data_IF_703906667874
#
_entry.id   IF_703906667874
#
_cell.length_a   1.000
_cell.length_b   1.000
_cell.length_c   1.000
_cell.angle_alpha   90.00
_cell.angle_beta   90.00
_cell.angle_gamma   90.00
#
_symmetry.space_group_name_H-M   'P 1'
#
loop_
_entity.id
_entity.type
_entity.pdbx_description
1 polymer ?
#
# COMPACT_ATOMS: atom_id res chain seq x y z
N UNK A 1 -6.30 6.19 7.39
CA UNK A 1 -6.93 6.17 5.91
C UNK A 1 -8.34 5.72 5.94
N UNK A 2 -9.43 6.68 5.25
CA UNK A 2 -11.34 6.34 5.11
C UNK A 2 -11.20 4.90 4.51
N UNK A 3 -12.31 4.35 4.58
CA UNK A 3 -12.35 2.97 3.42
C UNK A 3 -12.52 3.56 2.14
N UNK A 4 -12.66 4.50 1.52
CA UNK A 4 -12.91 5.21 0.39
C UNK A 4 -11.38 4.70 -0.02
N UNK A 5 -10.66 5.18 0.48
CA UNK A 5 -8.62 5.63 -0.21
C UNK A 5 -8.46 4.30 0.13
N UNK A 6 -9.24 3.55 0.52
CA UNK A 6 -8.30 2.32 0.76
C UNK A 6 -9.21 1.22 -0.71
N UNK A 7 -9.69 1.63 -0.76
CA UNK A 7 -10.31 0.90 -2.02
C UNK A 7 -9.78 1.27 -3.20
N UNK A 8 -9.69 2.62 -3.76
CA UNK A 8 -9.31 3.27 -4.56
C UNK A 8 -7.51 2.99 -4.61
N UNK A 9 -7.22 2.81 -3.59
CA UNK A 9 -5.37 1.93 -3.44
C UNK A 9 -5.52 0.52 -3.82
N UNK A 10 -6.34 -0.02 -3.14
CA UNK A 10 -6.67 -1.33 -3.73
C UNK A 10 -6.81 -1.44 -5.61
N UNK A 11 -7.46 -1.14 -5.91
CA UNK A 11 -7.93 -1.26 -7.36
C UNK A 11 -7.00 -0.26 -8.22
N UNK A 12 -6.12 0.35 -7.83
CA UNK A 12 -4.93 1.00 -8.51
C UNK A 12 -3.51 0.17 -8.28
N UNK A 13 -3.14 -0.67 -7.47
CA UNK A 13 -2.15 -1.77 -7.41
C UNK A 13 -2.87 -2.97 -7.83
N UNK A 14 -3.77 -3.41 -8.00
CA UNK A 14 -4.66 -4.37 -8.49
C UNK A 14 -4.74 -4.18 -10.44
N UNK A 15 -4.91 -3.12 -10.75
CA UNK A 15 -4.44 -3.14 -12.16
C UNK A 15 -2.85 -2.60 -12.92
N UNK A 16 -1.79 -3.05 -11.76
CA UNK A 16 -0.52 -2.55 -11.99
C UNK A 16 0.18 -3.95 -11.63
N UNK A 17 -0.89 -5.15 -10.88
CA UNK A 17 -0.01 -5.97 -10.68
C UNK A 17 0.11 -7.10 -12.13
N UNK A 18 1.20 -8.08 -11.89
CA UNK A 18 1.52 -9.00 -12.83
C UNK A 18 -0.04 -9.95 -13.11
N UNK A 19 -0.51 -10.19 -14.27
CA UNK A 19 -1.60 -11.12 -14.40
C UNK A 19 -1.46 -12.47 -13.53
N UNK A 20 -2.31 -12.91 -13.05
CA UNK A 20 -2.11 -13.65 -11.95
C UNK A 20 -2.26 -13.42 -10.63
N UNK A 21 -1.67 -12.52 -10.29
CA UNK A 21 -1.23 -11.90 -9.07
C UNK A 21 -2.16 -11.04 -8.64
N UNK A 22 -2.92 -10.71 -8.97
CA UNK A 22 -4.24 -9.66 -8.24
C UNK A 22 -4.55 -10.58 -6.88
N UNK A 23 -4.68 -11.31 -6.94
CA UNK A 23 -5.36 -12.22 -5.48
C UNK A 23 -4.58 -12.18 -4.12
N UNK A 24 -3.45 -12.75 -4.70
CA UNK A 24 -2.18 -12.48 -4.02
C UNK A 24 -1.26 -11.03 -3.48
N UNK A 25 -2.19 -10.43 -4.18
CA UNK A 25 -1.45 -8.87 -4.36
C UNK A 25 -2.87 -8.40 -2.62
N UNK A 26 -4.15 -8.23 -3.22
CA UNK A 26 -5.24 -8.08 -2.30
C UNK A 26 -5.23 -9.09 -1.24
N UNK A 27 -4.95 -9.94 -0.60
CA UNK A 27 -4.20 -10.32 0.21
C UNK A 27 -3.64 -9.77 1.52
N UNK A 28 -2.61 -9.02 0.81
CA UNK A 28 -0.91 -8.41 1.55
C UNK A 28 -2.17 -7.20 1.92
N UNK A 29 -2.55 -6.22 0.80
CA UNK A 29 -3.38 -5.10 1.12
C UNK A 29 -4.35 -5.11 1.98
N UNK A 30 -5.14 -6.51 2.24
CA UNK A 30 -6.07 -6.47 3.13
C UNK A 30 -6.04 -6.59 4.50
N UNK A 31 -4.17 -7.17 4.51
CA UNK A 31 -3.77 -7.54 5.83
C UNK A 31 -3.29 -6.13 6.26
N UNK A 32 -2.52 -5.55 5.30
CA UNK A 32 -2.00 -4.37 5.81
C UNK A 32 -3.36 -3.03 6.43
N UNK A 33 -4.86 -3.17 5.34
CA UNK A 33 -5.52 -2.02 6.06
C UNK A 33 -6.71 -2.26 6.86
N UNK A 34 -6.11 -3.70 7.43
CA UNK A 34 -6.67 -4.33 9.25
C UNK A 34 -5.51 -3.79 9.88
N UNK A 35 -4.56 -3.69 9.68
CA UNK A 35 -3.68 -3.65 10.70
C UNK A 35 -3.65 -1.77 10.86
N UNK A 36 -3.98 -1.38 9.66
CA UNK A 36 -3.71 0.54 9.74
C UNK A 36 -5.48 0.85 10.66
N UNK A 37 -6.35 0.21 10.10
CA UNK A 37 -7.38 0.27 10.40
C UNK A 37 -7.45 0.16 12.51
N UNK A 38 -6.78 -1.22 12.66
CA UNK A 38 -6.39 -1.35 14.10
C UNK A 38 -5.61 -0.25 14.78
N UNK A 39 -4.64 0.72 14.16
CA UNK A 39 -3.48 1.00 14.30
C UNK A 39 -2.34 1.01 14.91
N UNK A 40 -2.11 -0.13 14.21
CA UNK A 40 -1.13 -1.45 15.00
C UNK A 40 -0.13 -1.31 13.30
N UNK A 41 -0.26 -0.75 12.33
CA UNK A 41 0.23 -0.61 11.17
C UNK A 41 1.64 0.40 11.66
N UNK A 42 2.77 -0.64 11.39
CA UNK A 42 4.30 0.08 12.17
C UNK A 42 5.10 1.00 10.64
N UNK A 43 6.05 1.24 11.12
CA UNK A 43 7.49 1.10 9.75
C UNK A 43 7.97 -0.02 9.34
N UNK A 44 7.83 -1.52 10.29
CA UNK A 44 8.45 -2.15 10.26
C UNK A 44 7.50 -3.11 8.61
N UNK A 45 6.13 -3.22 9.54
CA UNK A 45 5.08 -3.50 8.44
C UNK A 45 5.14 -2.95 7.11
N UNK A 46 5.27 -1.84 6.87
CA UNK A 46 6.06 -0.93 5.37
C UNK A 46 7.16 -1.74 5.22
N UNK A 47 8.35 -1.81 5.99
CA UNK A 47 9.47 -2.56 5.09
C UNK A 47 9.27 -3.29 5.15
N UNK A 48 8.52 -4.32 5.22
CA UNK A 48 8.19 -5.78 4.91
C UNK A 48 7.25 -5.80 4.05
N UNK A 49 6.13 -4.76 3.67
CA UNK A 49 5.32 -4.94 2.99
C UNK A 49 5.49 -4.50 1.55
N UNK A 50 6.68 -3.07 1.38
CA UNK A 50 7.07 -3.05 -0.12
C UNK A 50 7.70 -3.98 -0.75
N UNK A 51 8.67 -5.05 -0.96
CA UNK A 51 8.95 -5.65 -1.20
C UNK A 51 8.26 -7.14 -1.94
N UNK A 52 7.10 -7.15 -0.92
CA UNK A 52 5.93 -7.85 -1.30
C UNK A 52 5.59 -7.60 -2.37
N UNK A 53 4.76 -6.39 -2.02
CA UNK A 53 3.89 -5.83 -3.02
C UNK A 53 4.85 -5.47 -4.38
N UNK A 54 5.96 -4.89 -4.47
CA UNK A 54 6.71 -4.76 -5.66
C UNK A 54 7.15 -5.98 -6.59
N UNK A 55 6.71 -6.98 -5.53
CA UNK A 55 8.00 -8.17 -6.32
C UNK A 55 6.18 -8.55 -7.18
N UNK A 56 5.23 -8.32 -6.80
CA UNK A 56 4.33 -8.66 -7.62
C UNK A 56 3.79 -7.89 -9.02
N UNK A 57 4.11 -6.61 -8.95
CA UNK A 57 3.86 -5.56 -9.75
C UNK A 57 4.43 -5.48 -11.16
N UNK A 58 3.88 -5.45 -12.23
CA UNK A 58 4.59 -5.07 -13.47
C UNK A 58 5.79 -3.94 -13.47
N UNK A 59 6.76 -4.90 -14.12
CA UNK A 59 8.35 -4.04 -13.74
C UNK A 59 8.37 -2.29 -14.22
N UNK A 60 7.22 -2.07 -15.55
CA UNK A 60 7.59 -0.85 -15.76
C UNK A 60 6.00 0.34 -14.65
N UNK A 61 5.36 -0.48 -14.26
CA UNK A 61 4.69 -0.13 -13.41
C UNK A 61 4.96 0.61 -11.54
N UNK A 62 6.16 -0.62 -10.94
CA UNK A 62 7.20 -0.25 -9.79
C UNK A 62 7.52 1.07 -9.64
N UNK A 63 7.81 1.68 -10.52
CA UNK A 63 7.96 3.19 -10.40
C UNK A 63 7.39 4.04 -9.98
N UNK A 64 5.83 3.98 -10.56
CA UNK A 64 4.84 4.92 -10.30
C UNK A 64 4.24 4.16 -9.21
N UNK A 65 4.08 3.36 -8.77
CA UNK A 65 3.56 2.47 -7.64
C UNK A 65 4.44 2.97 -6.09
N UNK A 66 5.82 3.21 -5.90
CA UNK A 66 6.40 3.45 -5.43
C UNK A 66 6.33 5.71 -5.17
N UNK A 67 6.31 6.23 -6.48
CA UNK A 67 6.11 7.71 -6.27
C UNK A 67 4.54 7.60 -5.69
N UNK A 68 3.22 7.12 -5.52
CA UNK A 68 2.21 6.60 -5.12
C UNK A 68 2.09 6.56 -3.64
N UNK A 69 2.99 5.38 -3.19
CA UNK A 69 3.10 4.97 -2.11
C UNK A 69 4.24 5.60 -1.22
N UNK A 70 4.98 6.43 -1.30
CA UNK A 70 5.84 7.86 -1.07
C UNK A 70 5.10 9.14 -0.54
N UNK A 71 3.94 8.96 -1.38
CA UNK A 71 3.00 10.12 -1.31
C UNK A 71 2.34 10.02 -0.55
N UNK A 72 1.68 8.81 -0.02
CA UNK A 72 1.01 8.19 0.99
C UNK A 72 1.78 8.15 2.01
N UNK A 73 2.91 7.98 2.00
CA UNK A 73 3.70 7.94 3.32
C UNK A 73 3.96 9.34 4.07
N UNK A 74 4.14 10.38 3.40
CA UNK A 74 3.93 11.45 3.65
C UNK A 74 2.70 12.58 3.70
N UNK A 75 1.64 11.58 3.63
CA UNK A 75 0.40 11.91 4.36
C UNK A 75 0.14 11.44 5.85
N UNK A 76 0.67 10.07 5.93
CA UNK A 76 0.95 9.68 7.39
C UNK A 76 1.62 10.13 8.20
N UNK A 77 2.93 11.08 7.70
CA UNK A 77 3.23 11.37 8.67
C UNK A 77 3.16 12.99 8.94
N UNK A 78 2.08 13.32 8.55
CA UNK A 78 1.35 14.85 8.75
C UNK A 78 0.47 15.07 9.74
N UNK A 79 0.18 13.91 10.30
CA UNK A 79 -0.97 14.17 11.45
C UNK A 79 -0.14 13.72 12.68
N UNK A 80 1.46 13.76 12.89
CA UNK A 80 2.23 13.72 14.19
C UNK A 80 2.68 15.17 14.60
N UNK A 81 3.00 16.28 13.72
CA UNK A 81 3.45 17.51 14.13
C UNK A 81 2.08 18.88 13.67
N UNK A 82 1.13 18.61 14.26
CA UNK A 82 0.50 19.69 15.11
C UNK A 82 -0.17 19.75 16.51
N UNK A 83 0.39 19.72 17.66
CA UNK A 83 0.52 20.68 18.68
C UNK A 83 1.42 20.10 19.51
#
# INVERSE_FOLDING_TARGET
MDPQGQEKFLSFILQRVQEGKEEEAKEILMENFKKQQNGTFSNEDVHSFLPRITALLEEEKISEVHAVVRQFSMTFNKTGDSR
#
